data_IF_597547553590
#
_entry.id   IF_597547553590
#
_cell.length_a   1.000
_cell.length_b   1.000
_cell.length_c   1.000
_cell.angle_alpha   90.00
_cell.angle_beta   90.00
_cell.angle_gamma   90.00
#
_symmetry.space_group_name_H-M   'P 1'
#
loop_
_entity.id
_entity.type
_entity.pdbx_description
1 polymer ?
#
# COMPACT_ATOMS: atom_id res chain seq x y z
N UNK A 1 15.09 -4.24 12.56
CA UNK A 1 15.09 -4.12 10.84
C UNK A 1 16.49 -5.10 10.24
N UNK A 2 17.44 -5.30 10.63
CA UNK A 2 19.16 -5.72 10.30
C UNK A 2 18.52 -7.44 10.33
N UNK A 3 18.47 -8.25 11.52
CA UNK A 3 17.88 -9.46 11.22
C UNK A 3 16.81 -10.28 10.34
N UNK A 4 15.98 -8.89 10.04
CA UNK A 4 14.86 -9.21 8.80
C UNK A 4 15.55 -9.28 7.62
N UNK A 5 16.23 -8.50 7.19
CA UNK A 5 16.99 -7.71 6.01
C UNK A 5 18.41 -9.35 5.84
N UNK A 6 18.54 -9.97 6.58
CA UNK A 6 19.47 -10.51 7.03
C UNK A 6 18.74 -11.91 6.44
N UNK A 7 17.63 -12.25 7.01
CA UNK A 7 16.73 -13.25 6.82
C UNK A 7 16.47 -13.38 5.68
N UNK A 8 15.68 -12.01 5.09
CA UNK A 8 15.33 -11.95 3.43
C UNK A 8 16.32 -12.12 2.38
N UNK A 9 17.50 -11.58 2.99
CA UNK A 9 19.10 -11.79 1.95
C UNK A 9 19.34 -13.17 1.85
N UNK A 10 19.09 -13.91 2.71
CA UNK A 10 19.54 -15.70 2.81
C UNK A 10 17.97 -16.60 2.20
N UNK A 11 16.96 -15.78 2.17
CA UNK A 11 15.95 -16.48 1.48
C UNK A 11 15.95 -16.07 0.43
N UNK A 12 16.39 -15.46 -0.21
CA UNK A 12 16.45 -14.80 -1.93
C UNK A 12 17.46 -15.47 -2.28
N UNK A 13 18.82 -15.86 -1.55
CA UNK A 13 19.83 -16.98 -2.10
C UNK A 13 19.06 -18.03 -2.33
N UNK A 14 18.28 -18.45 -1.52
CA UNK A 14 17.76 -20.13 -1.56
C UNK A 14 16.29 -20.35 -1.96
N UNK A 15 15.98 -19.69 -2.76
CA UNK A 15 14.26 -19.52 -2.59
C UNK A 15 13.80 -20.79 -2.37
N UNK A 16 13.97 -21.74 -2.79
CA UNK A 16 13.20 -23.20 -3.11
C UNK A 16 13.67 -24.10 -1.15
N UNK A 17 14.35 -23.67 -0.65
CA UNK A 17 14.94 -23.73 0.71
C UNK A 17 14.16 -23.06 1.76
N UNK A 18 13.40 -22.24 1.35
CA UNK A 18 12.94 -21.30 2.25
C UNK A 18 11.40 -21.38 1.87
N UNK A 19 11.19 -21.61 1.05
CA UNK A 19 9.46 -21.90 0.90
C UNK A 19 8.65 -21.53 1.89
N UNK A 20 8.76 -23.25 2.24
CA UNK A 20 7.90 -23.14 3.39
C UNK A 20 8.17 -22.33 4.76
N UNK A 21 9.22 -21.57 4.74
CA UNK A 21 9.51 -20.72 5.86
C UNK A 21 8.43 -19.43 5.19
N UNK A 22 8.83 -19.05 4.44
CA UNK A 22 7.94 -17.79 3.72
C UNK A 22 6.69 -17.90 3.80
N UNK A 23 6.11 -19.25 3.16
CA UNK A 23 4.30 -19.75 3.72
C UNK A 23 4.30 -19.52 5.07
N UNK A 24 4.68 -19.65 5.86
CA UNK A 24 4.76 -19.76 7.46
C UNK A 24 4.77 -18.21 7.83
N UNK A 25 5.48 -17.57 7.54
CA UNK A 25 5.61 -15.57 7.64
C UNK A 25 4.38 -15.18 6.85
N UNK A 26 3.69 -15.80 5.92
CA UNK A 26 2.75 -15.36 5.42
C UNK A 26 1.63 -15.65 5.99
N UNK A 27 1.41 -17.23 6.50
CA UNK A 27 0.55 -17.34 7.26
C UNK A 27 0.25 -17.00 8.97
N UNK A 28 1.29 -16.59 9.05
CA UNK A 28 1.35 -15.68 10.55
C UNK A 28 1.14 -14.57 10.70
N UNK A 29 1.30 -13.62 9.74
CA UNK A 29 1.44 -12.10 9.56
C UNK A 29 -0.02 -11.66 9.46
N UNK A 30 -0.97 -12.48 8.15
CA UNK A 30 -1.77 -12.35 7.49
C UNK A 30 -3.19 -12.90 7.40
N UNK A 31 -3.50 -13.52 9.06
CA UNK A 31 -4.21 -14.45 8.18
C UNK A 31 -5.29 -14.21 7.62
N UNK A 32 -5.51 -14.87 6.50
CA UNK A 32 -6.46 -14.78 5.20
C UNK A 32 -7.79 -14.38 6.27
N UNK A 33 -8.35 -13.64 5.17
CA UNK A 33 -9.76 -12.57 5.76
C UNK A 33 -9.24 -11.38 6.45
N UNK A 34 -8.07 -11.27 7.26
CA UNK A 34 -7.89 -10.37 8.16
C UNK A 34 -7.85 -8.53 7.54
N UNK A 35 -7.34 -8.86 6.21
CA UNK A 35 -7.12 -7.48 5.87
C UNK A 35 -9.16 -7.12 5.01
N UNK A 36 -9.52 -7.85 4.89
CA UNK A 36 -10.99 -7.94 4.12
C UNK A 36 -11.99 -7.52 5.34
N UNK A 37 -11.95 -7.94 6.75
CA UNK A 37 -12.78 -7.74 7.50
C UNK A 37 -12.63 -6.45 8.34
N UNK A 38 -11.98 -5.61 8.14
CA UNK A 38 -11.91 -4.25 8.78
C UNK A 38 -11.80 -3.93 10.15
N UNK A 39 -11.41 -5.22 11.12
CA UNK A 39 -11.89 -4.90 12.57
C UNK A 39 -10.27 -5.12 12.95
N UNK A 40 -9.11 -5.78 12.24
CA UNK A 40 -7.82 -6.27 12.60
C UNK A 40 -6.61 -4.75 12.44
N UNK A 41 -6.37 -3.90 13.00
CA UNK A 41 -5.31 -3.11 12.80
C UNK A 41 -4.11 -4.01 13.22
N UNK A 42 -3.47 -3.87 12.06
CA UNK A 42 -1.92 -4.33 11.98
C UNK A 42 -0.71 -4.25 13.40
N UNK A 43 -0.09 -4.92 13.69
CA UNK A 43 1.00 -4.89 14.38
C UNK A 43 2.35 -4.48 13.65
N UNK A 44 3.47 -3.44 14.59
CA UNK A 44 4.45 -3.28 13.89
C UNK A 44 5.30 -4.60 13.39
N UNK A 45 4.78 -6.00 13.71
CA UNK A 45 5.46 -6.95 12.97
C UNK A 45 5.03 -7.51 11.68
N UNK A 46 3.66 -7.28 11.68
CA UNK A 46 2.81 -7.71 10.21
C UNK A 46 3.42 -6.48 9.38
N UNK A 47 3.54 -5.47 9.67
CA UNK A 47 4.02 -4.34 8.78
C UNK A 47 5.70 -4.85 8.51
N UNK A 48 6.43 -5.56 9.26
CA UNK A 48 8.05 -5.95 8.78
C UNK A 48 7.31 -7.08 8.27
N UNK A 49 6.59 -7.53 8.41
CA UNK A 49 6.18 -8.94 7.53
C UNK A 49 6.38 -8.77 6.02
N UNK A 50 5.02 -7.49 5.46
CA UNK A 50 4.80 -7.02 4.41
C UNK A 50 5.93 -7.13 3.68
N UNK A 51 7.23 -5.97 4.62
CA UNK A 51 8.61 -5.74 3.82
C UNK A 51 9.39 -6.83 3.15
N UNK A 52 9.14 -7.92 4.11
CA UNK A 52 9.98 -9.34 4.17
C UNK A 52 9.80 -9.97 2.78
N UNK A 53 8.24 -9.69 2.51
CA UNK A 53 7.90 -10.67 1.26
C UNK A 53 7.77 -9.43 0.20
N UNK A 54 7.52 -8.11 0.10
CA UNK A 54 8.14 -7.31 -0.78
C UNK A 54 9.50 -7.62 -1.58
N UNK A 55 10.23 -7.34 0.05
CA UNK A 55 11.53 -7.47 -0.69
C UNK A 55 11.79 -8.79 -1.28
N UNK A 56 11.63 -9.69 -1.02
CA UNK A 56 11.72 -11.78 -0.96
C UNK A 56 10.87 -11.71 -2.56
N UNK A 57 9.93 -11.13 -3.39
CA UNK A 57 8.99 -10.98 -4.44
C UNK A 57 10.03 -10.20 -5.65
N UNK A 58 10.62 -9.11 -4.92
CA UNK A 58 11.67 -7.91 -5.74
C UNK A 58 12.63 -9.02 -6.22
N UNK A 59 13.42 -9.71 -5.52
CA UNK A 59 14.12 -10.81 -6.02
C UNK A 59 13.76 -11.79 -6.53
N UNK A 60 13.25 -12.65 -6.27
CA UNK A 60 12.50 -14.02 -6.88
C UNK A 60 11.33 -13.72 -7.27
N UNK A 61 10.88 -13.31 -8.85
CA UNK A 61 9.60 -12.63 -9.10
C UNK A 61 9.11 -13.74 -10.11
N UNK A 62 9.75 -14.91 -10.64
CA UNK A 62 9.24 -16.02 -11.00
C UNK A 62 8.91 -17.05 -10.00
N UNK A 63 9.04 -16.42 -8.45
CA UNK A 63 8.03 -17.80 -7.69
C UNK A 63 7.19 -18.17 -7.86
N UNK A 64 6.62 -19.67 -8.00
CA UNK A 64 5.81 -20.37 -8.45
C UNK A 64 4.50 -20.18 -7.34
N UNK A 65 4.69 -19.33 -6.29
CA UNK A 65 3.88 -19.58 -4.97
C UNK A 65 2.73 -18.96 -5.04
N UNK A 66 1.43 -18.96 -4.94
CA UNK A 66 0.84 -17.66 -4.95
C UNK A 66 0.43 -17.01 -3.42
N UNK A 67 1.24 -18.09 -2.53
CA UNK A 67 0.77 -17.36 -0.98
C UNK A 67 1.69 -15.96 -1.20
N UNK A 68 2.79 -15.67 -1.15
CA UNK A 68 3.55 -14.49 -0.93
C UNK A 68 2.45 -13.63 -1.95
N UNK A 69 2.47 -13.86 -3.15
CA UNK A 69 2.56 -13.27 -3.93
C UNK A 69 0.79 -12.18 -4.05
N UNK A 70 -0.14 -12.84 -3.75
CA UNK A 70 -1.46 -12.72 -3.06
C UNK A 70 -1.39 -11.72 -2.04
N UNK A 71 -0.89 -12.69 -0.26
CA UNK A 71 -0.71 -11.23 0.41
C UNK A 71 0.02 -10.10 -0.19
N UNK A 72 0.97 -9.82 -0.80
CA UNK A 72 1.97 -8.60 -1.36
C UNK A 72 0.57 -7.69 -2.10
N UNK A 73 0.17 -8.35 -2.89
CA UNK A 73 -1.11 -7.24 -3.32
C UNK A 73 -2.01 -7.03 -2.75
N UNK A 74 -2.43 -7.58 -2.02
CA UNK A 74 -3.69 -7.43 -0.93
C UNK A 74 -2.79 -6.37 -0.02
N UNK A 75 -1.60 -6.09 0.54
CA UNK A 75 -1.17 -5.48 1.31
C UNK A 75 -1.03 -3.83 0.51
N UNK A 76 -0.99 -4.14 -1.02
CA UNK A 76 -0.69 -2.69 -1.80
C UNK A 76 -2.33 -2.07 -1.41
N UNK A 77 -2.95 -2.65 -1.53
CA UNK A 77 -5.09 -2.05 -1.80
C UNK A 77 -5.53 -1.76 0.17
N UNK A 78 -4.68 -2.35 1.12
CA UNK A 78 -5.49 -2.22 2.20
C UNK A 78 -4.42 -1.51 2.93
N UNK A 79 -3.22 -0.84 2.17
CA UNK A 79 -2.72 0.04 3.52
C UNK A 79 -2.86 1.68 2.94
N UNK A 80 -4.23 1.37 1.78
CA UNK A 80 -4.85 3.02 1.85
C UNK A 80 -6.05 3.53 2.73
N UNK A 81 -5.73 2.32 3.85
CA UNK A 81 -6.95 2.43 4.56
C UNK A 81 -6.33 3.07 6.00
N UNK A 82 -6.58 3.86 7.24
CA UNK A 82 -6.39 4.36 8.01
C UNK A 82 -6.29 3.11 9.45
N UNK A 83 -7.34 2.30 9.19
CA UNK A 83 -7.63 1.34 9.81
C UNK A 83 -6.26 -0.25 9.88
N UNK A 84 -5.74 -0.03 8.29
CA UNK A 84 -4.76 -0.48 8.22
C UNK A 84 -3.38 -0.78 9.63
N UNK A 85 -3.11 0.83 9.53
CA UNK A 85 -1.94 1.28 10.68
C UNK A 85 -2.18 0.96 11.72
N UNK A 86 -1.23 0.61 12.62
CA UNK A 86 -1.25 0.85 14.56
C UNK A 86 -1.24 2.47 14.75
N UNK A 87 -1.97 2.23 15.71
CA UNK A 87 -2.65 3.48 16.34
C UNK A 87 -0.88 4.54 16.92
N UNK A 88 0.34 3.67 17.08
CA UNK A 88 1.64 3.49 17.31
C UNK A 88 2.37 4.54 15.89
N UNK A 89 1.66 4.04 14.91
CA UNK A 89 2.51 4.47 13.96
C UNK A 89 2.47 5.64 13.47
N UNK A 90 3.05 6.46 13.54
CA UNK A 90 3.43 8.13 13.11
C UNK A 90 3.37 8.44 11.42
N UNK A 91 2.95 9.35 11.06
CA UNK A 91 2.85 9.84 9.74
C UNK A 91 4.51 9.32 8.72
N UNK A 92 5.62 9.90 9.83
CA UNK A 92 7.22 9.71 9.55
C UNK A 92 7.11 8.48 8.74
N UNK A 93 6.68 7.41 9.85
CA UNK A 93 7.02 5.65 10.07
C UNK A 93 6.29 5.35 9.01
N UNK A 94 5.17 6.24 8.58
CA UNK A 94 3.99 5.76 6.90
C UNK A 94 4.88 5.94 6.25
N UNK A 95 5.68 7.05 6.25
CA UNK A 95 6.58 7.77 4.93
C UNK A 95 7.59 6.90 5.02
N UNK A 96 8.08 6.66 5.46
CA UNK A 96 9.23 5.43 5.76
C UNK A 96 8.99 3.86 5.07
N UNK A 97 8.02 3.83 5.47
CA UNK A 97 7.55 2.37 5.65
C UNK A 97 6.90 2.49 3.40
N UNK A 98 6.54 3.52 2.85
CA UNK A 98 5.88 3.58 1.65
C UNK A 98 7.19 3.47 0.69
N UNK A 99 8.21 4.83 1.12
CA UNK A 99 8.96 4.54 0.19
C UNK A 99 9.87 3.11 0.17
N UNK A 100 10.03 2.50 1.00
CA UNK A 100 11.01 1.16 1.47
C UNK A 100 9.92 0.15 0.31
N UNK A 101 8.56 0.12 0.87
CA UNK A 101 7.25 -1.32 0.08
C UNK A 101 7.36 -0.43 -1.43
N UNK A 102 7.00 0.43 -1.57
CA UNK A 102 6.95 0.66 -2.74
C UNK A 102 8.39 0.56 -4.17
N UNK A 103 9.69 1.46 -3.38
CA UNK A 103 10.57 0.77 -3.63
C UNK A 103 10.89 -0.84 -4.12
N UNK A 104 10.27 -1.48 -3.62
CA UNK A 104 10.56 -3.08 -3.81
C UNK A 104 9.46 -3.44 -4.94
N UNK A 105 8.24 -2.85 -4.99
CA UNK A 105 7.22 -2.43 -6.14
C UNK A 105 7.79 -2.55 -7.55
N UNK A 106 8.63 -1.24 -7.42
CA UNK A 106 8.81 -0.72 -8.72
C UNK A 106 10.14 -1.82 -9.34
N UNK A 107 11.02 -2.52 -8.46
CA UNK A 107 12.08 -3.48 -8.73
C UNK A 107 11.47 -4.77 -9.34
N UNK A 108 10.18 -4.99 -8.64
CA UNK A 108 9.27 -5.96 -9.03
C UNK A 108 8.78 -6.30 -10.51
N UNK A 109 8.28 -4.80 -10.95
CA UNK A 109 7.53 -4.51 -12.14
C UNK A 109 8.74 -4.63 -13.01
N UNK A 110 9.41 -3.65 -12.97
CA UNK A 110 10.89 -3.92 -13.93
C UNK A 110 11.24 -5.75 -14.28
N UNK A 111 11.69 -6.01 -13.55
CA UNK A 111 11.74 -7.56 -13.63
C UNK A 111 11.05 -8.82 -14.05
N UNK A 112 9.40 -8.24 -14.19
CA UNK A 112 8.95 -8.91 -14.15
C UNK A 112 7.24 -9.01 -14.78
N UNK A 113 7.71 -8.22 -16.41
CA UNK A 113 6.54 -7.77 -17.20
C UNK A 113 4.88 -8.48 -16.78
N UNK A 114 4.53 -9.68 -16.75
CA UNK A 114 3.66 -10.66 -16.52
C UNK A 114 2.99 -10.14 -14.87
N UNK A 115 3.95 -9.99 -13.89
CA UNK A 115 3.44 -9.32 -12.67
C UNK A 115 3.36 -8.01 -12.28
N UNK A 116 3.73 -7.47 -13.49
CA UNK A 116 3.86 -5.71 -13.36
C UNK A 116 2.22 -5.45 -14.05
N UNK A 117 1.71 -6.19 -14.66
CA UNK A 117 0.05 -6.28 -15.27
C UNK A 117 -0.95 -6.50 -14.31
N UNK A 118 -0.59 -7.48 -13.26
CA UNK A 118 -1.37 -7.87 -12.31
C UNK A 118 -1.10 -6.61 -11.10
N UNK A 119 -0.36 -6.21 -10.97
CA UNK A 119 0.00 -4.88 -10.05
C UNK A 119 -0.47 -4.00 -10.39
N UNK A 120 -0.45 -3.38 -11.75
CA UNK A 120 -0.45 -2.26 -12.59
C UNK A 120 -2.34 -2.34 -11.97
N UNK A 121 -2.80 -3.61 -12.64
CA UNK A 121 -4.49 -4.05 -12.21
C UNK A 121 -4.67 -3.79 -11.39
N UNK A 122 -4.06 -3.92 -9.64
CA UNK A 122 -4.41 -4.42 -8.39
C UNK A 122 -3.99 -2.69 -7.85
N UNK A 123 -3.17 -1.99 -8.49
CA UNK A 123 -3.17 -0.34 -8.76
C UNK A 123 -4.30 0.38 -9.68
N UNK A 124 -4.87 -0.15 -10.87
CA UNK A 124 -5.53 0.22 -11.38
C UNK A 124 -6.92 0.22 -11.18
N UNK A 125 -7.84 0.73 -10.92
CA UNK A 125 -8.64 1.39 -10.16
C UNK A 125 -8.21 1.51 -8.81
N UNK A 126 -7.06 2.36 -8.90
CA UNK A 126 -6.75 3.35 -7.62
C UNK A 126 -8.31 3.53 -6.41
N UNK A 127 -8.18 3.39 -5.50
CA UNK A 127 -9.36 3.62 -4.60
C UNK A 127 -9.57 5.12 -4.50
N UNK A 128 -9.19 5.98 -5.55
CA UNK A 128 -9.32 7.37 -6.16
C UNK A 128 -10.41 7.99 -5.72
N UNK A 129 -11.29 7.69 -5.05
CA UNK A 129 -12.52 8.15 -4.94
C UNK A 129 -13.18 7.86 -3.25
N UNK A 130 -12.40 6.60 -3.14
CA UNK A 130 -13.21 6.08 -1.74
C UNK A 130 -13.01 6.23 -0.63
N UNK A 131 -11.34 6.34 -0.49
CA UNK A 131 -10.52 6.88 0.66
C UNK A 131 -10.75 8.19 1.45
N UNK A 132 -9.92 9.16 0.08
CA UNK A 132 -8.75 9.66 0.64
C UNK A 132 -9.10 11.74 -0.22
N UNK A 133 -10.00 11.84 0.20
CA UNK A 133 -10.56 13.37 0.28
C UNK A 133 -11.08 14.36 1.08
N UNK A 134 -12.60 13.23 1.57
CA UNK A 134 -13.27 13.41 2.73
C UNK A 134 -12.81 12.88 4.22
N UNK A 135 -12.61 11.69 4.60
CA UNK A 135 -11.84 11.32 5.36
C UNK A 135 -10.34 10.61 5.77
N UNK A 136 -9.33 11.60 5.02
CA UNK A 136 -7.92 11.28 5.05
C UNK A 136 -7.35 12.36 6.21
N UNK A 137 -7.93 12.60 7.42
CA UNK A 137 -7.34 13.07 8.37
C UNK A 137 -5.92 13.00 8.84
N UNK A 138 -5.64 11.57 8.33
CA UNK A 138 -3.96 11.12 8.73
C UNK A 138 -2.82 11.73 7.76
N UNK A 139 -3.65 12.06 6.16
CA UNK A 139 -2.58 12.29 5.30
C UNK A 139 -2.29 11.47 4.95
N UNK A 140 -2.31 10.34 4.88
CA UNK A 140 -2.09 8.52 4.33
C UNK A 140 -1.86 8.43 2.55
N UNK A 141 -2.81 9.22 2.37
CA UNK A 141 -3.36 9.45 0.86
C UNK A 141 -1.78 10.26 0.34
N UNK A 142 -1.17 11.65 0.86
CA UNK A 142 -0.31 12.26 0.54
C UNK A 142 0.80 11.56 0.61
N UNK A 143 1.15 10.71 1.46
CA UNK A 143 2.45 10.23 1.64
C UNK A 143 2.45 8.61 0.34
N UNK A 144 1.43 7.83 0.31
CA UNK A 144 1.55 7.20 -0.51
C UNK A 144 1.28 7.65 -1.99
N UNK A 145 0.99 8.77 -2.75
CA UNK A 145 1.28 9.49 -3.94
C UNK A 145 2.56 9.98 -3.85
N UNK A 146 3.36 10.71 -3.11
CA UNK A 146 4.37 10.90 -3.11
C UNK A 146 5.38 10.15 -3.27
N UNK A 147 5.32 8.52 -2.43
CA UNK A 147 6.09 7.91 -2.62
C UNK A 147 5.93 7.01 -4.44
N UNK A 148 4.45 6.91 -4.70
CA UNK A 148 4.54 6.58 -6.32
C UNK A 148 5.27 7.57 -6.93
N UNK A 149 4.68 8.89 -6.81
CA UNK A 149 5.95 9.65 -7.84
C UNK A 149 7.26 9.58 -7.81
N UNK A 150 7.98 9.07 -6.68
CA UNK A 150 8.92 8.99 -6.57
C UNK A 150 9.56 8.09 -7.20
N UNK A 151 9.18 6.87 -6.64
CA UNK A 151 9.49 5.50 -7.61
C UNK A 151 8.93 5.27 -9.08
N UNK A 152 8.28 6.06 -9.75
CA UNK A 152 7.64 5.80 -11.15
C UNK A 152 7.33 4.65 -11.34
N UNK A 153 6.38 4.13 -11.05
CA UNK A 153 5.52 3.23 -10.63
C UNK A 153 4.78 3.51 -11.93
N UNK A 154 4.33 2.61 -12.95
CA UNK A 154 3.79 2.39 -14.03
C UNK A 154 2.24 2.70 -13.78
N UNK A 155 1.54 3.62 -14.12
CA UNK A 155 0.09 3.75 -13.41
C UNK A 155 -0.91 3.75 -14.94
N UNK A 156 -2.11 2.77 -15.23
CA UNK A 156 -2.39 2.82 -16.56
C UNK A 156 -2.86 4.02 -16.92
N UNK A 157 -2.84 4.89 -18.62
CA UNK A 157 -3.66 6.14 -18.11
C UNK A 157 -4.54 6.45 -17.82
N UNK A 158 -5.76 5.79 -18.10
CA UNK A 158 -7.04 5.76 -17.35
C UNK A 158 -7.58 6.03 -15.69
N UNK A 159 -6.24 5.58 -15.02
CA UNK A 159 -6.32 5.48 -13.63
C UNK A 159 -6.01 6.64 -13.39
N UNK A 160 -4.81 7.65 -14.14
CA UNK A 160 -4.43 8.57 -13.67
C UNK A 160 -5.41 9.97 -14.32
N UNK A 161 -6.27 9.75 -14.86
CA UNK A 161 -7.52 10.57 -15.46
C UNK A 161 -8.66 10.92 -14.31
N UNK A 162 -9.09 9.38 -14.09
CA UNK A 162 -9.88 9.26 -12.98
C UNK A 162 -9.37 10.06 -11.48
N UNK A 163 -8.09 9.65 -11.34
CA UNK A 163 -7.49 10.52 -10.18
C UNK A 163 -7.67 12.28 -10.36
N UNK A 164 -7.29 12.37 -10.94
CA UNK A 164 -7.96 14.25 -11.67
C UNK A 164 -9.24 14.40 -11.37
N UNK A 165 -10.11 13.63 -11.93
CA UNK A 165 -11.04 14.05 -11.63
C UNK A 165 -12.01 13.65 -10.13
N UNK A 166 -11.53 12.68 -9.52
CA UNK A 166 -11.72 12.81 -7.96
C UNK A 166 -10.84 14.23 -7.41
N UNK A 167 -9.85 14.48 -7.03
CA UNK A 167 -9.02 15.67 -6.77
C UNK A 167 -10.17 16.91 -7.10
N UNK A 168 -10.28 17.15 -8.53
CA UNK A 168 -11.02 18.28 -8.84
C UNK A 168 -12.62 18.21 -8.25
N UNK A 169 -13.73 17.07 -7.98
CA UNK A 169 -14.64 16.69 -7.44
C UNK A 169 -14.42 17.48 -5.74
N UNK A 170 -13.58 16.58 -5.38
CA UNK A 170 -13.74 16.66 -3.68
C UNK A 170 -12.68 18.43 -3.55
N UNK A 171 -11.79 19.02 -4.44
CA UNK A 171 -12.14 20.70 -4.20
C UNK A 171 -13.57 21.71 -4.43
N UNK A 172 -14.39 21.40 -5.25
CA UNK A 172 -15.29 21.45 -5.51
C UNK A 172 -16.57 21.35 -4.52
N UNK A 173 -16.56 20.57 -3.78
CA UNK A 173 -17.28 19.75 -2.48
C UNK A 173 -16.86 20.67 -1.38
N UNK A 174 -15.10 21.04 -0.88
CA UNK A 174 -15.24 21.59 -0.34
C UNK A 174 -15.22 22.86 -0.15
N UNK A 175 -15.19 23.45 -0.97
CA UNK A 175 -15.68 24.79 -1.33
C UNK A 175 -17.21 25.37 -1.19
N UNK A 176 -17.78 24.28 -1.59
CA UNK A 176 -19.18 24.16 -1.42
C UNK A 176 -19.96 24.20 0.46
N UNK A 177 -18.87 23.65 1.08
CA UNK A 177 -19.40 23.72 2.62
C UNK A 177 -18.80 24.75 3.33
N UNK A 178 -17.75 25.55 2.65
CA UNK A 178 -17.09 26.41 3.54
C UNK A 178 -17.79 27.54 3.28
N UNK A 179 -18.35 27.93 2.14
CA UNK A 179 -19.17 28.92 1.94
C UNK A 179 -20.83 28.73 2.51
N UNK A 180 -21.36 27.80 2.95
CA UNK A 180 -22.51 27.22 3.26
C UNK A 180 -22.33 27.70 4.91
N UNK A 181 -21.06 27.14 5.33
CA UNK A 181 -20.47 27.43 6.94
C UNK A 181 -21.06 28.97 7.21
N UNK A 182 -19.84 29.83 6.09
CA UNK A 182 -20.10 31.23 6.66
C UNK A 182 -21.57 31.51 6.69
N UNK A 183 -22.31 31.46 6.29
CA UNK A 183 -23.81 32.33 6.52
C UNK A 183 -24.38 31.91 7.77
N UNK A 184 -23.95 31.25 8.33
CA UNK A 184 -24.96 30.81 9.85
C UNK A 184 -24.36 31.62 10.56
N UNK A 185 -23.72 32.89 11.05
CA UNK A 185 -23.00 33.59 12.14
C UNK A 185 -23.39 34.87 11.31
N UNK A 186 -24.29 35.46 12.21
CA UNK A 186 -24.74 36.56 12.81
C UNK A 186 -25.70 37.65 12.30
N UNK A 187 -26.35 38.51 12.91
CA UNK A 187 -26.47 38.68 14.37
C UNK A 187 -27.65 38.38 15.35
N UNK A 188 -27.77 38.82 16.52
CA UNK A 188 -29.01 38.85 17.84
C UNK A 188 -29.48 40.34 17.58
#
# INVERSE_FOLDING_TARGET
MEALIELTELISQNPSQFAEKLEWICGRCLPKGSLSSGSHRLTRLHLNAVLVVARFISKCPNHTNDGPRSQFLQSIQSSFRESFWPQSFGIDSISVFYSDFLSYVAKVVELSPDFAMEIVDTIDGIQICTATIVNDEAGVSRLFFKAVSQNCLPILPKAVENLVYCLLGAYCWRDSLISSSSDSQAPT
#
